data_IF_298134873100
#
_entry.id   IF_298134873100
#
_cell.length_a   1.000
_cell.length_b   1.000
_cell.length_c   1.000
_cell.angle_alpha   90.00
_cell.angle_beta   90.00
_cell.angle_gamma   90.00
#
_symmetry.space_group_name_H-M   'P 1'
#
loop_
_entity.id
_entity.type
_entity.pdbx_description
1 polymer ?
#
# COMPACT_ATOMS: atom_id res chain seq x y z
N UNK A 1 -15.05 8.73 -10.68
CA UNK A 1 -14.25 9.38 -10.98
C UNK A 1 -12.82 9.33 -10.20
N UNK A 2 -11.74 8.52 -10.15
CA UNK A 2 -10.74 8.76 -9.29
C UNK A 2 -10.20 9.78 -9.44
N UNK A 3 -9.86 10.48 -8.60
CA UNK A 3 -8.93 12.46 -8.96
C UNK A 3 -7.33 12.10 -7.84
N UNK A 4 -6.50 12.83 -8.31
CA UNK A 4 -5.01 12.66 -7.55
C UNK A 4 -5.13 14.29 -7.85
N UNK A 5 -4.16 14.64 -6.33
CA UNK A 5 -3.63 15.67 -6.35
C UNK A 5 -2.87 16.25 -7.44
N UNK A 6 -1.85 17.91 -7.40
CA UNK A 6 -0.73 17.62 -8.49
C UNK A 6 0.22 16.97 -7.66
N UNK A 7 1.06 16.13 -8.33
CA UNK A 7 2.08 15.70 -7.51
C UNK A 7 3.40 16.17 -6.78
N UNK A 8 3.62 15.54 -5.71
CA UNK A 8 5.04 15.98 -5.47
C UNK A 8 6.15 15.61 -5.57
N UNK A 9 7.27 15.99 -5.68
CA UNK A 9 8.38 15.96 -6.12
C UNK A 9 9.08 15.47 -4.54
N UNK A 10 9.90 14.50 -4.02
CA UNK A 10 10.49 13.61 -3.36
C UNK A 10 11.60 13.22 -4.09
N UNK A 11 12.72 13.43 -2.95
CA UNK A 11 14.48 12.92 -3.05
C UNK A 11 14.43 11.26 -2.37
N UNK A 12 15.06 10.71 -3.05
CA UNK A 12 15.05 9.28 -2.81
C UNK A 12 16.03 9.51 -1.39
N UNK A 13 16.04 9.04 -0.04
CA UNK A 13 16.87 8.90 0.85
C UNK A 13 17.94 7.86 0.41
N UNK A 14 18.03 7.21 -0.12
CA UNK A 14 19.09 6.24 -0.47
C UNK A 14 20.49 6.69 -2.05
N UNK A 15 19.58 7.36 -2.71
CA UNK A 15 20.63 7.45 -3.95
C UNK A 15 20.24 8.99 -4.41
N UNK A 16 19.20 9.92 -3.59
CA UNK A 16 19.00 11.38 -3.51
C UNK A 16 18.68 11.50 -5.10
N UNK A 17 18.12 10.70 -6.15
CA UNK A 17 17.81 11.15 -7.31
C UNK A 17 15.79 11.40 -6.40
N UNK A 18 15.40 12.10 -8.08
CA UNK A 18 13.64 12.53 -7.92
C UNK A 18 12.79 11.65 -8.21
N UNK A 19 11.71 11.44 -7.56
CA UNK A 19 10.83 10.66 -7.80
C UNK A 19 9.42 11.47 -7.53
N UNK A 20 8.08 11.15 -8.00
CA UNK A 20 6.95 12.11 -7.86
C UNK A 20 5.62 10.95 -7.17
N UNK A 21 4.96 11.59 -6.24
CA UNK A 21 4.45 11.04 -5.27
C UNK A 21 2.73 11.72 -5.61
N UNK A 22 1.76 10.96 -6.58
CA UNK A 22 0.70 11.41 -6.27
C UNK A 22 -0.27 10.96 -5.23
N UNK A 23 -1.05 12.16 -4.64
CA UNK A 23 -2.11 11.19 -3.30
C UNK A 23 -3.45 11.86 -3.70
N UNK A 24 -4.08 10.28 -3.42
CA UNK A 24 -5.45 10.16 -3.95
C UNK A 24 -6.52 11.17 -2.70
N UNK A 25 -7.04 12.24 -3.66
CA UNK A 25 -8.19 13.43 -3.10
C UNK A 25 -9.41 12.58 -2.93
N UNK A 26 -9.89 11.60 -3.94
CA UNK A 26 -11.59 11.05 -4.34
C UNK A 26 -11.44 10.15 -4.70
N UNK A 27 -12.02 9.56 -4.63
CA UNK A 27 -12.30 7.94 -5.59
C UNK A 27 -13.52 7.50 -5.11
N UNK A 28 -14.57 6.89 -6.05
CA UNK A 28 -16.05 6.27 -6.12
C UNK A 28 -15.18 4.74 -6.14
N UNK A 29 -15.84 4.68 -4.90
CA UNK A 29 -16.28 2.74 -4.28
C UNK A 29 -17.34 1.91 -4.83
N UNK A 30 -16.86 0.90 -5.50
CA UNK A 30 -18.02 -0.08 -6.12
C UNK A 30 -18.32 -0.95 -4.79
N UNK A 31 -19.82 -0.68 -4.42
CA UNK A 31 -20.03 -1.50 -3.24
C UNK A 31 -19.87 -3.09 -3.02
N UNK A 32 -19.82 -3.38 -4.53
CA UNK A 32 -19.91 -4.98 -4.77
C UNK A 32 -18.62 -6.01 -4.73
N UNK A 33 -17.13 -5.33 -4.54
CA UNK A 33 -16.02 -5.87 -4.05
C UNK A 33 -15.88 -6.69 -2.55
N UNK A 34 -16.45 -7.90 -2.65
CA UNK A 34 -16.47 -8.41 -1.56
C UNK A 34 -15.26 -8.54 -0.47
N UNK A 35 -15.27 -8.61 0.77
CA UNK A 35 -14.56 -8.45 1.83
C UNK A 35 -13.73 -9.80 2.06
N UNK A 36 -12.82 -9.71 2.15
CA UNK A 36 -11.75 -11.16 2.63
C UNK A 36 -11.75 -11.63 3.72
N UNK A 37 -11.75 -12.47 4.01
CA UNK A 37 -11.00 -13.04 5.85
C UNK A 37 -10.02 -12.82 6.04
N UNK A 38 -8.75 -12.56 5.34
CA UNK A 38 -7.77 -11.17 5.89
C UNK A 38 -7.78 -9.91 6.18
N UNK A 39 -9.48 -9.45 5.59
CA UNK A 39 -8.69 -8.13 5.77
C UNK A 39 -9.00 -7.66 4.70
N UNK A 40 -8.21 -8.03 3.33
CA UNK A 40 -8.31 -7.52 1.85
C UNK A 40 -9.78 -7.12 1.66
N UNK A 41 -9.70 -6.13 1.92
CA UNK A 41 -11.36 -5.32 1.14
C UNK A 41 -10.93 -5.05 -0.59
N UNK A 42 -11.62 -4.75 -1.20
CA UNK A 42 -11.75 -4.36 -2.86
C UNK A 42 -10.93 -2.91 -2.90
N UNK A 43 -10.61 -1.62 -1.63
CA UNK A 43 -10.85 -0.49 -1.35
C UNK A 43 -9.28 -0.46 -0.70
N UNK A 44 -8.31 -1.52 -0.43
CA UNK A 44 -7.38 -1.63 0.31
C UNK A 44 -6.30 -0.46 -0.28
N UNK A 45 -6.47 -0.58 -1.59
CA UNK A 45 -4.98 0.41 -2.71
C UNK A 45 -6.36 1.56 -1.85
N UNK A 46 -7.14 2.20 -1.79
CA UNK A 46 -7.72 3.59 -1.49
C UNK A 46 -7.19 3.68 0.19
N UNK A 47 -7.25 3.13 1.05
CA UNK A 47 -7.03 3.59 1.96
C UNK A 47 -5.71 3.16 2.05
N UNK A 48 -4.86 2.60 1.71
CA UNK A 48 -3.19 2.74 1.64
C UNK A 48 -2.40 4.30 1.14
N UNK A 49 -2.63 5.03 1.98
CA UNK A 49 -1.50 6.28 1.87
C UNK A 49 -0.53 5.38 1.13
N UNK A 50 0.05 5.20 -0.23
CA UNK A 50 1.66 4.53 -0.66
C UNK A 50 2.39 5.13 0.49
N UNK A 51 3.18 4.30 1.62
CA UNK A 51 3.70 4.82 2.39
C UNK A 51 5.02 4.03 2.32
N UNK A 52 4.86 3.28 0.97
CA UNK A 52 6.40 3.03 0.53
C UNK A 52 6.47 2.31 -0.74
N UNK A 53 7.41 2.26 -1.26
CA UNK A 53 7.27 2.10 -3.17
C UNK A 53 8.85 2.14 -3.39
N UNK A 54 9.21 2.14 -4.67
CA UNK A 54 10.33 1.80 -5.31
C UNK A 54 10.68 2.76 -5.61
N UNK A 55 11.99 3.45 -5.47
CA UNK A 55 12.54 4.52 -6.47
C UNK A 55 12.84 4.29 -7.89
N UNK A 56 12.43 5.09 -8.40
CA UNK A 56 12.36 4.63 -10.12
C UNK A 56 14.25 4.56 -10.47
N UNK A 57 15.12 5.77 -9.73
CA UNK A 57 16.14 6.19 -10.19
C UNK A 57 17.22 4.59 -9.72
N UNK A 58 16.84 4.41 -8.66
CA UNK A 58 18.28 3.17 -7.88
C UNK A 58 17.20 1.75 -7.53
N UNK A 59 16.29 1.48 -8.05
CA UNK A 59 15.24 0.26 -7.37
C UNK A 59 14.78 0.20 -5.77
N UNK A 60 15.65 0.82 -5.05
CA UNK A 60 15.86 0.60 -3.90
C UNK A 60 14.12 1.01 -3.05
N UNK A 61 14.12 0.26 -2.24
CA UNK A 61 12.48 0.73 -1.44
C UNK A 61 12.52 1.86 -0.48
N UNK A 62 11.71 2.77 -1.03
CA UNK A 62 11.81 4.08 -0.36
C UNK A 62 10.11 4.29 0.89
N UNK A 63 10.73 4.75 1.77
CA UNK A 63 9.50 4.84 2.73
C UNK A 63 9.05 6.56 2.54
N UNK A 64 8.10 7.08 2.31
CA UNK A 64 7.78 8.58 2.16
C UNK A 64 8.19 9.47 2.91
N UNK A 65 7.96 8.54 4.40
CA UNK A 65 8.28 9.59 5.48
C UNK A 65 9.63 9.70 5.76
N UNK A 66 10.85 9.47 4.95
CA UNK A 66 12.21 9.74 4.78
C UNK A 66 12.63 10.40 3.90
N UNK A 67 11.80 10.20 2.70
CA UNK A 67 12.09 11.31 1.73
C UNK A 67 11.81 12.56 2.10
N UNK A 68 12.31 13.82 1.38
CA UNK A 68 12.65 14.41 1.55
C UNK A 68 11.79 15.36 0.79
N UNK A 69 10.67 16.17 0.98
CA UNK A 69 9.59 16.96 -0.07
C UNK A 69 10.40 18.13 -0.49
N UNK A 70 10.47 17.72 -1.50
CA UNK A 70 11.32 19.09 -2.58
C UNK A 70 10.50 20.17 -3.08
N UNK A 71 9.42 19.59 -3.52
CA UNK A 71 8.37 21.13 -4.58
C UNK A 71 7.16 19.69 -4.62
N UNK A 72 6.10 20.75 -4.82
CA UNK A 72 4.71 20.62 -5.12
C UNK A 72 4.95 21.13 -6.69
N UNK A 73 4.99 20.05 -7.57
CA UNK A 73 4.88 19.99 -8.72
C UNK A 73 3.26 20.46 -9.38
N UNK A 74 3.48 21.43 -10.58
CA UNK A 74 1.92 22.13 -10.85
C UNK A 74 1.04 21.26 -11.82
N UNK A 75 -0.27 20.81 -11.35
CA UNK A 75 -0.96 20.14 -11.94
C UNK A 75 -1.25 20.21 -13.81
N UNK A 76 -0.95 20.90 -14.14
CA UNK A 76 -0.38 21.22 -15.39
C UNK A 76 0.44 21.96 -15.88
N UNK A 77 1.44 21.18 -16.72
CA UNK A 77 2.66 22.19 -17.31
C UNK A 77 2.57 23.64 -17.62
N UNK A 78 2.82 24.56 -16.96
CA UNK A 78 2.57 26.04 -17.49
C UNK A 78 3.51 26.05 -18.74
N UNK A 79 2.66 26.66 -19.70
CA UNK A 79 2.96 27.10 -21.20
C UNK A 79 2.81 28.30 -21.42
N UNK A 80 3.08 28.70 -22.26
CA UNK A 80 2.77 30.16 -22.60
C UNK A 80 3.74 30.80 -23.92
N UNK A 81 2.64 30.65 -24.96
CA UNK A 81 3.00 31.41 -26.61
C UNK A 81 4.39 32.74 -26.36
N UNK A 82 5.09 33.02 -27.35
CA UNK A 82 5.82 33.88 -27.42
C UNK A 82 4.97 35.66 -26.89
N UNK A 83 3.89 35.46 -28.27
CA UNK A 83 2.96 36.41 -28.08
C UNK A 83 2.48 36.80 -26.48
N UNK A 84 2.09 35.96 -25.87
CA UNK A 84 1.35 35.85 -24.43
C UNK A 84 2.85 35.94 -23.63
N UNK A 85 3.70 36.15 -23.61
CA UNK A 85 5.02 36.53 -23.11
C UNK A 85 5.19 38.39 -23.40
N UNK A 86 4.86 38.39 -24.55
CA UNK A 86 5.33 39.77 -24.64
C UNK A 86 4.23 40.70 -23.96
N UNK A 87 2.90 40.10 -24.05
CA UNK A 87 1.64 41.14 -23.47
C UNK A 87 2.04 40.82 -21.79
N UNK A 88 2.27 39.69 -21.46
CA UNK A 88 2.02 40.12 -19.85
C UNK A 88 3.64 40.62 -19.01
N UNK A 89 4.41 40.88 -20.09
CA UNK A 89 5.73 41.76 -20.05
C UNK A 89 5.20 43.40 -20.07
N UNK A 90 4.47 43.75 -20.83
CA UNK A 90 4.18 44.80 -21.27
C UNK A 90 3.11 45.21 -20.35
N UNK A 91 2.00 44.26 -20.28
CA UNK A 91 0.98 45.13 -19.21
C UNK A 91 0.88 44.57 -17.56
N UNK A 92 2.20 44.20 -17.30
CA UNK A 92 2.38 43.40 -15.87
C UNK A 92 1.31 42.20 -15.74
N UNK A 93 2.65 41.10 -15.34
CA UNK A 93 2.03 39.85 -14.74
C UNK A 93 1.41 39.72 -13.46
N UNK A 94 -0.12 40.57 -13.86
CA UNK A 94 -0.76 40.58 -12.39
C UNK A 94 -0.91 39.22 -11.82
N UNK A 95 -1.53 38.24 -12.88
CA UNK A 95 -1.58 36.93 -12.30
C UNK A 95 -0.83 35.74 -11.85
N UNK A 96 0.22 36.19 -11.96
CA UNK A 96 1.79 36.04 -11.80
C UNK A 96 1.98 34.54 -13.02
N UNK A 97 1.20 34.30 -14.03
CA UNK A 97 1.32 33.82 -15.23
C UNK A 97 2.84 33.45 -15.84
N UNK A 98 3.19 34.44 -16.20
CA UNK A 98 4.51 34.70 -17.12
C UNK A 98 5.35 33.85 -15.87
N UNK A 99 5.39 34.14 -14.29
CA UNK A 99 6.66 34.33 -13.45
C UNK A 99 5.84 32.30 -13.18
N UNK A 100 5.36 32.08 -12.97
CA UNK A 100 4.97 30.51 -13.29
C UNK A 100 5.43 29.61 -14.57
N UNK A 101 5.65 30.45 -15.44
CA UNK A 101 6.02 29.56 -16.75
C UNK A 101 7.56 30.08 -16.60
N UNK A 102 8.29 30.66 -16.20
CA UNK A 102 9.59 31.20 -16.28
C UNK A 102 10.03 30.67 -15.19
N UNK A 103 9.85 30.21 -14.13
CA UNK A 103 10.19 29.24 -12.70
C UNK A 103 10.22 28.09 -13.27
N UNK A 104 8.94 27.76 -14.19
CA UNK A 104 8.82 26.15 -14.62
C UNK A 104 10.21 25.86 -15.81
N UNK A 105 10.40 26.81 -16.39
CA UNK A 105 11.57 26.67 -17.85
C UNK A 105 12.68 26.54 -16.82
N UNK A 106 13.04 27.23 -16.09
CA UNK A 106 14.18 27.31 -14.73
C UNK A 106 14.38 25.94 -14.17
N UNK A 107 13.36 25.34 -13.95
CA UNK A 107 13.67 24.10 -13.19
C UNK A 107 14.15 22.82 -14.11
N UNK A 108 15.33 22.38 -12.92
CA UNK A 108 16.24 21.36 -13.43
C UNK A 108 15.78 20.47 -14.62
N UNK A 109 16.14 20.01 -15.55
CA UNK A 109 15.65 18.65 -16.59
C UNK A 109 15.27 17.56 -15.39
N UNK A 110 16.27 17.15 -14.59
CA UNK A 110 16.03 16.00 -13.48
C UNK A 110 14.75 16.32 -12.73
N UNK A 111 14.18 17.42 -12.32
CA UNK A 111 13.02 17.22 -11.34
C UNK A 111 11.84 17.59 -12.95
N UNK A 112 11.49 17.90 -13.84
CA UNK A 112 10.82 17.48 -14.53
C UNK A 112 10.31 16.33 -15.42
N UNK A 113 11.52 15.50 -15.23
CA UNK A 113 11.41 14.39 -15.69
C UNK A 113 11.14 13.39 -15.14
N UNK A 114 11.05 13.60 -13.37
CA UNK A 114 10.78 12.51 -12.22
C UNK A 114 10.09 11.35 -12.48
N UNK A 115 9.96 10.45 -12.37
CA UNK A 115 9.02 9.38 -12.52
C UNK A 115 8.36 8.95 -11.37
N UNK A 116 7.34 8.55 -11.93
CA UNK A 116 6.62 8.33 -10.59
C UNK A 116 7.07 7.10 -9.35
N UNK A 117 6.78 6.79 -8.08
CA UNK A 117 7.39 5.97 -7.11
C UNK A 117 6.51 4.95 -7.86
N UNK A 118 7.48 3.86 -7.95
CA UNK A 118 6.92 2.51 -8.08
C UNK A 118 5.85 1.65 -6.93
N UNK A 119 4.82 1.42 -7.68
CA UNK A 119 3.96 0.76 -6.71
C UNK A 119 4.66 -1.15 -6.13
N UNK A 120 4.53 -1.42 -5.07
CA UNK A 120 4.70 -2.74 -4.75
C UNK A 120 3.44 -3.48 -4.91
N UNK A 121 3.33 -4.19 -5.43
CA UNK A 121 2.13 -4.92 -5.94
C UNK A 121 2.08 -6.52 -5.69
N UNK A 122 3.40 -7.29 -5.73
CA UNK A 122 3.63 -8.27 -5.73
C UNK A 122 4.40 -8.85 -4.43
N UNK A 123 4.45 -10.11 -4.20
CA UNK A 123 4.85 -10.74 -3.13
C UNK A 123 6.39 -10.59 -3.38
N UNK A 124 7.09 -10.85 -4.16
CA UNK A 124 8.64 -10.42 -4.55
C UNK A 124 9.06 -9.23 -4.26
N UNK A 125 7.84 -8.47 -4.30
CA UNK A 125 8.38 -6.84 -3.91
C UNK A 125 8.45 -6.29 -2.73
N UNK A 126 7.60 -6.70 -1.68
CA UNK A 126 7.20 -7.05 -0.47
C UNK A 126 8.74 -7.90 0.05
N UNK A 127 8.81 -9.10 -0.37
CA UNK A 127 10.09 -9.64 0.11
C UNK A 127 11.55 -8.73 -0.45
N UNK A 128 11.29 -8.55 -1.40
CA UNK A 128 12.45 -7.34 -1.40
C UNK A 128 12.60 -6.44 -0.49
N UNK A 129 11.60 -5.82 0.00
CA UNK A 129 11.59 -4.29 1.04
C UNK A 129 12.09 -4.65 2.25
N UNK A 130 11.28 -6.29 2.89
CA UNK A 130 12.01 -6.89 3.72
C UNK A 130 13.72 -7.01 3.90
N UNK A 131 14.12 -7.41 3.21
CA UNK A 131 15.26 -7.61 3.00
C UNK A 131 16.73 -6.41 2.31
N UNK A 132 15.75 -5.25 1.88
CA UNK A 132 16.86 -4.41 1.67
C UNK A 132 16.70 -3.74 3.09
N UNK A 133 16.15 -3.21 3.69
CA UNK A 133 15.85 -2.92 5.36
C UNK A 133 15.78 -3.40 6.30
N UNK A 134 16.77 -4.37 6.58
CA UNK A 134 15.93 -4.99 7.92
C UNK A 134 16.31 -4.75 9.49
N UNK A 135 16.34 -3.41 9.18
CA UNK A 135 16.44 -2.68 10.33
C UNK A 135 15.21 -1.65 10.98
N UNK A 136 13.94 -2.34 9.67
CA UNK A 136 12.51 -0.72 10.34
C UNK A 136 11.96 -1.50 11.34
N UNK A 137 11.66 -0.17 11.86
CA UNK A 137 10.64 -0.38 12.80
C UNK A 137 9.60 -1.64 13.55
N UNK A 138 9.29 -2.01 14.06
CA UNK A 138 8.17 -3.26 14.30
C UNK A 138 7.01 -2.58 13.23
N UNK A 139 6.69 -1.86 13.47
CA UNK A 139 5.47 -0.97 12.44
C UNK A 139 5.65 -1.30 10.86
N UNK A 140 6.90 -0.72 11.25
CA UNK A 140 7.16 -0.82 9.36
C UNK A 140 7.37 -2.34 8.51
N UNK A 141 7.93 -3.32 9.85
CA UNK A 141 7.88 -4.54 9.43
C UNK A 141 6.32 -5.15 9.00
N UNK A 142 5.66 -4.86 10.17
CA UNK A 142 4.60 -5.24 10.22
C UNK A 142 4.00 -5.00 9.03
N UNK A 143 3.87 -3.47 8.45
CA UNK A 143 2.83 -3.21 7.33
C UNK A 143 3.40 -4.22 6.20
N UNK A 144 4.76 -4.08 5.81
CA UNK A 144 5.27 -4.91 4.92
C UNK A 144 5.14 -6.70 4.96
N UNK A 145 4.79 -6.73 6.19
CA UNK A 145 4.20 -8.31 6.24
C UNK A 145 3.19 -8.50 6.07
N UNK A 146 1.67 -7.92 6.09
CA UNK A 146 0.44 -7.51 5.97
C UNK A 146 0.37 -7.64 4.70
N UNK A 147 1.08 -6.72 3.87
CA UNK A 147 1.16 -6.89 2.41
C UNK A 147 1.17 -8.08 1.67
N UNK A 148 2.63 -8.24 2.13
CA UNK A 148 3.48 -9.86 1.66
C UNK A 148 2.06 -10.71 2.02
N UNK A 149 1.26 -11.01 3.40
CA UNK A 149 0.58 -12.02 3.36
C UNK A 149 -1.22 -11.61 2.06
N UNK A 150 -1.16 -10.69 2.04
CA UNK A 150 -2.07 -10.11 1.27
C UNK A 150 -1.88 -10.63 -0.29
N UNK A 151 -0.61 -10.43 -0.62
CA UNK A 151 -0.53 -10.18 -2.10
C UNK A 151 -0.13 -12.26 -2.11
N UNK A 152 0.59 -13.00 -1.36
CA UNK A 152 0.43 -14.24 -1.35
C UNK A 152 -1.31 -14.81 -1.27
N UNK A 153 -2.11 -13.97 -0.94
CA UNK A 153 -3.37 -14.83 -0.81
C UNK A 153 -4.40 -14.17 -1.99
N UNK A 154 -3.20 -13.12 -2.47
CA UNK A 154 -3.96 -12.36 -4.07
C UNK A 154 -4.03 -13.83 -5.26
N UNK A 155 -3.13 -14.80 -5.13
CA UNK A 155 -3.21 -16.09 -6.07
C UNK A 155 -4.32 -17.49 -5.72
N UNK A 156 -4.53 -16.89 -4.40
CA UNK A 156 -5.53 -18.07 -3.88
C UNK A 156 -6.91 -17.48 -4.30
N UNK A 157 -7.00 -16.06 -4.72
CA UNK A 157 -8.55 -15.40 -5.16
C UNK A 157 -8.82 -15.78 -6.21
N UNK A 158 -7.68 -15.39 -7.10
CA UNK A 158 -8.09 -15.82 -8.96
C UNK A 158 -8.56 -17.27 -8.57
N UNK A 159 -7.75 -18.32 -8.32
CA UNK A 159 -7.76 -19.51 -8.67
C UNK A 159 -9.16 -20.01 -7.84
N UNK A 160 -10.14 -19.43 -7.29
CA UNK A 160 -11.85 -19.75 -7.42
C UNK A 160 -11.17 -20.18 -6.49
N UNK A 161 -10.37 -20.43 -5.26
CA UNK A 161 -10.36 -21.65 -4.00
C UNK A 161 -10.38 -22.88 -4.28
N UNK A 162 -9.78 -23.43 -5.39
CA UNK A 162 -9.59 -24.53 -5.66
C UNK A 162 -8.25 -25.20 -5.19
N UNK A 163 -7.84 -26.27 -5.65
CA UNK A 163 -6.74 -27.34 -4.52
C UNK A 163 -5.16 -26.74 -4.93
N UNK A 164 -4.45 -26.27 -4.25
CA UNK A 164 -3.23 -25.32 -4.79
C UNK A 164 -2.13 -26.07 -5.12
N UNK A 165 -1.66 -25.91 -6.59
CA UNK A 165 -1.17 -26.43 -7.22
C UNK A 165 0.32 -26.81 -6.32
N UNK A 166 1.18 -27.95 -6.92
CA UNK A 166 2.39 -28.05 -5.90
C UNK A 166 3.47 -26.86 -5.76
N UNK A 167 3.59 -26.10 -6.62
CA UNK A 167 4.38 -24.42 -6.61
C UNK A 167 3.83 -23.57 -5.76
N UNK A 168 2.30 -23.51 -5.31
CA UNK A 168 1.77 -23.19 -4.43
C UNK A 168 1.62 -23.14 -3.13
N UNK A 169 1.84 -24.71 -2.72
CA UNK A 169 1.67 -25.59 -1.52
C UNK A 169 3.69 -25.47 -1.21
N UNK A 170 4.30 -25.21 -2.27
CA UNK A 170 5.75 -25.38 -1.90
C UNK A 170 5.70 -23.42 -1.09
N UNK A 171 4.96 -22.67 -2.14
CA UNK A 171 5.68 -21.27 -1.42
C UNK A 171 4.34 -20.80 0.03
N UNK A 172 3.22 -21.64 -0.35
CA UNK A 172 2.61 -21.46 1.04
C UNK A 172 3.64 -22.01 2.40
N UNK A 173 4.43 -23.07 2.00
CA UNK A 173 5.21 -23.63 3.03
C UNK A 173 6.53 -22.83 3.66
N UNK A 174 7.33 -22.29 2.34
CA UNK A 174 8.45 -21.58 2.81
C UNK A 174 7.99 -19.90 2.85
N UNK A 175 7.13 -19.64 2.19
CA UNK A 175 7.37 -18.00 2.89
C UNK A 175 5.88 -17.70 3.69
N UNK A 176 4.67 -17.87 2.86
CA UNK A 176 3.31 -17.68 3.38
C UNK A 176 3.00 -18.26 5.61
N UNK A 177 3.41 -19.34 5.49
CA UNK A 177 3.62 -19.50 6.82
C UNK A 177 4.73 -18.98 7.55
N UNK A 178 5.82 -18.75 7.38
CA UNK A 178 7.06 -17.96 8.88
C UNK A 178 6.22 -16.82 8.34
N UNK A 179 6.04 -16.08 7.46
CA UNK A 179 5.41 -14.43 7.53
C UNK A 179 4.39 -14.74 8.16
N UNK A 180 3.07 -15.03 8.25
CA UNK A 180 2.20 -15.41 9.32
C UNK A 180 2.43 -14.95 10.50
N UNK A 181 3.27 -16.37 11.29
CA UNK A 181 3.90 -16.18 12.38
C UNK A 181 4.84 -15.36 12.32
N UNK A 182 5.39 -14.33 11.74
CA UNK A 182 6.20 -13.16 12.83
C UNK A 182 4.80 -12.43 12.81
N UNK A 183 4.09 -12.30 12.10
CA UNK A 183 3.04 -11.59 12.08
C UNK A 183 2.21 -10.95 13.58
N UNK A 184 2.00 -12.39 13.56
CA UNK A 184 1.37 -12.97 15.30
C UNK A 184 2.54 -12.95 16.05
N UNK A 185 3.97 -12.58 16.41
CA UNK A 185 4.57 -12.17 17.15
C UNK A 185 4.83 -10.73 17.47
N UNK A 186 4.78 -9.68 15.91
CA UNK A 186 4.32 -8.13 15.50
C UNK A 186 2.95 -7.62 16.29
N UNK A 187 2.24 -8.26 16.45
CA UNK A 187 0.82 -7.82 16.83
C UNK A 187 0.40 -8.80 18.55
N UNK A 188 1.43 -9.22 18.73
CA UNK A 188 1.09 -9.54 20.28
C UNK A 188 0.88 -8.86 21.49
N UNK A 189 -0.11 -8.93 22.02
CA UNK A 189 -0.28 -7.79 23.11
C UNK A 189 -1.41 -6.93 22.24
N UNK A 190 -1.27 -6.94 21.40
CA UNK A 190 -2.27 -5.66 20.43
C UNK A 190 -3.77 -6.00 20.79
N UNK A 191 -4.47 -5.52 21.32
CA UNK A 191 -6.26 -5.21 22.00
C UNK A 191 -6.51 -5.24 19.94
N UNK A 192 -6.29 -4.14 19.17
CA UNK A 192 -7.08 -3.61 18.07
C UNK A 192 -6.80 -5.00 16.92
N UNK A 193 -5.69 -5.83 16.76
CA UNK A 193 -5.49 -6.86 16.03
C UNK A 193 -6.03 -8.54 16.29
N UNK A 194 -6.92 -8.36 17.30
CA UNK A 194 -7.62 -9.61 17.57
C UNK A 194 -8.46 -10.09 16.70
N UNK A 195 -9.02 -9.65 15.50
CA UNK A 195 -9.54 -10.05 14.52
C UNK A 195 -8.33 -10.88 13.56
N UNK A 196 -7.81 -9.95 13.42
CA UNK A 196 -6.28 -10.81 12.06
C UNK A 196 -5.69 -11.51 13.17
N UNK A 197 -5.55 -11.37 14.73
CA UNK A 197 -4.44 -12.38 15.27
C UNK A 197 -5.67 -14.14 14.65
N UNK A 198 -6.92 -13.75 15.06
CA UNK A 198 -7.93 -15.31 14.92
C UNK A 198 -7.85 -15.52 13.32
N UNK A 199 -7.84 -14.85 12.02
CA UNK A 199 -7.42 -14.91 10.97
C UNK A 199 -6.26 -15.82 10.76
N UNK A 200 -5.11 -15.13 11.34
CA UNK A 200 -3.58 -15.80 10.89
C UNK A 200 -3.60 -17.19 11.43
N UNK A 201 -4.01 -17.61 12.73
CA UNK A 201 -4.14 -18.71 13.63
C UNK A 201 -5.63 -19.52 12.98
N UNK A 202 -6.51 -18.64 12.26
CA UNK A 202 -6.92 -20.15 11.53
C UNK A 202 -6.45 -20.24 10.29
N UNK A 203 -6.06 -19.43 9.65
CA UNK A 203 -4.93 -20.27 7.92
C UNK A 203 -3.68 -20.79 8.62
N UNK A 204 -3.53 -20.85 10.01
CA UNK A 204 -2.06 -21.57 10.09
C UNK A 204 -2.82 -23.28 10.68
N UNK A 205 -3.90 -23.46 10.59
CA UNK A 205 -4.60 -24.80 11.25
C UNK A 205 -4.74 -24.30 12.59
N UNK A 206 -4.51 -23.44 13.96
CA UNK A 206 -4.66 -23.22 14.92
C UNK A 206 -6.00 -22.88 15.13
N UNK A 207 -7.00 -23.89 14.65
CA UNK A 207 -8.63 -23.48 14.68
C UNK A 207 -8.93 -23.49 16.49
N UNK A 208 -8.84 -24.32 17.13
CA UNK A 208 -9.05 -23.91 18.84
C UNK A 208 -8.75 -22.37 19.33
N UNK A 209 -7.47 -22.31 18.85
CA UNK A 209 -6.61 -20.80 19.65
C UNK A 209 -7.66 -19.72 18.83
N UNK A 210 -7.63 -19.63 17.23
CA UNK A 210 -8.43 -18.86 16.55
C UNK A 210 -9.61 -18.56 17.36
N UNK A 211 -10.51 -19.84 17.49
CA UNK A 211 -12.09 -19.64 18.02
C UNK A 211 -11.59 -18.46 19.55
N UNK A 212 -10.77 -19.39 20.64
CA UNK A 212 -10.24 -18.60 21.67
C UNK A 212 -10.09 -17.02 21.35
N UNK A 213 -9.72 -16.65 20.75
CA UNK A 213 -9.32 -15.14 20.30
C UNK A 213 -10.44 -14.17 19.67
N UNK A 214 -11.06 -14.60 19.07
CA UNK A 214 -12.39 -14.27 18.19
C UNK A 214 -13.64 -13.79 19.52
N UNK A 215 -13.39 -15.23 19.87
CA UNK A 215 -14.21 -14.96 21.23
C UNK A 215 -14.49 -13.64 22.24
N UNK A 216 -12.98 -13.12 22.30
CA UNK A 216 -12.47 -12.29 22.88
C UNK A 216 -12.21 -11.07 22.22
N UNK A 217 -13.16 -11.03 21.27
CA UNK A 217 -13.14 -9.54 20.84
C UNK A 217 -13.68 -8.49 21.25
N UNK A 218 -13.77 -7.73 21.67
CA UNK A 218 -15.18 -7.05 22.06
C UNK A 218 -15.63 -6.21 20.91
N UNK A 219 -16.80 -6.04 20.64
CA UNK A 219 -17.81 -5.70 20.09
C UNK A 219 -17.47 -4.29 19.63
N UNK A 220 -17.42 -3.74 18.52
CA UNK A 220 -17.01 -2.51 17.63
C UNK A 220 -17.73 -2.24 16.34
N UNK A 221 -19.31 -3.53 15.84
CA UNK A 221 -19.29 -3.12 14.67
C UNK A 221 -19.10 -3.41 13.71
N UNK A 222 -17.70 -3.16 12.61
CA UNK A 222 -17.67 -4.02 11.34
C UNK A 222 -16.61 -5.60 12.20
N UNK A 223 -16.00 -4.59 13.08
CA UNK A 223 -15.14 -6.17 13.68
C UNK A 223 -15.70 -7.36 13.91
N UNK A 224 -16.47 -6.86 14.54
CA UNK A 224 -17.26 -7.69 15.31
C UNK A 224 -18.24 -9.01 14.42
N UNK A 225 -18.81 -8.31 13.13
CA UNK A 225 -19.59 -9.25 11.68
C UNK A 225 -18.48 -9.58 11.33
N UNK A 226 -17.00 -9.71 11.08
CA UNK A 226 -16.00 -9.88 10.89
C UNK A 226 -15.78 -11.16 11.56
N UNK A 227 -15.39 -11.19 12.72
CA UNK A 227 -14.79 -11.81 13.82
C UNK A 227 -15.63 -13.35 14.06
N UNK A 228 -17.18 -13.12 13.67
CA UNK A 228 -17.83 -14.05 14.11
C UNK A 228 -17.68 -14.86 12.76
N UNK A 229 -18.07 -14.14 11.29
CA UNK A 229 -17.56 -14.98 10.12
C UNK A 229 -16.11 -15.53 10.31
N UNK A 230 -14.93 -15.07 10.66
CA UNK A 230 -13.77 -15.85 10.81
C UNK A 230 -14.41 -17.10 11.73
N UNK A 231 -14.78 -16.84 13.12
CA UNK A 231 -14.59 -18.17 14.37
C UNK A 231 -15.86 -19.50 13.72
N UNK A 232 -16.50 -18.65 12.52
CA UNK A 232 -17.64 -19.92 12.36
C UNK A 232 -17.00 -20.68 10.87
N UNK A 233 -15.81 -20.21 10.51
CA UNK A 233 -14.95 -20.76 9.47
C UNK A 233 -13.76 -22.18 10.54
N UNK A 234 -12.98 -20.96 11.38
CA UNK A 234 -12.31 -21.42 12.78
C UNK A 234 -13.27 -23.11 12.66
N UNK A 235 -14.41 -22.87 13.93
CA UNK A 235 -14.83 -24.03 14.31
C UNK A 235 -15.60 -24.90 13.19
N UNK A 236 -15.28 -24.86 12.14
CA UNK A 236 -15.40 -25.60 11.11
C UNK A 236 -14.80 -26.18 10.34
N UNK A 237 -13.14 -25.79 10.98
CA UNK A 237 -11.74 -26.26 10.59
C UNK A 237 -11.40 -25.82 8.94
N UNK A 238 -11.83 -25.07 8.83
CA UNK A 238 -11.66 -24.31 7.35
C UNK A 238 -10.33 -22.87 7.59
N UNK A 239 -9.17 -23.50 6.77
CA UNK A 239 -7.75 -22.76 7.00
C UNK A 239 -8.30 -21.99 5.68
N UNK A 240 -8.79 -22.29 4.29
CA UNK A 240 -8.78 -22.10 3.15
C UNK A 240 -9.51 -20.44 3.11
N UNK A 241 -8.52 -19.66 2.28
CA UNK A 241 -9.30 -18.13 2.35
C UNK A 241 -10.68 -18.01 1.80
N UNK A 242 -11.55 -17.08 2.42
CA UNK A 242 -12.91 -17.05 2.28
C UNK A 242 -13.25 -15.60 2.17
N UNK A 243 -14.07 -15.40 0.78
CA UNK A 243 -14.76 -14.05 1.11
C UNK A 243 -16.03 -13.92 2.01
N UNK A 244 -16.12 -13.14 2.91
CA UNK A 244 -17.24 -12.67 3.69
C UNK A 244 -18.47 -12.24 3.02
#
# INVERSE_FOLDING_TARGET
>A
MTRYSAPIIHQCPACAGHFKRHTLVSMHFHADVPDWSDGKNGQWWASASVSVGRCPVCSTSAWIEDAVEVMHFPRHTPMMGGLGRLWHRMTGDRNGRLRTVLEWEALPVALKNAESLGWLSEADDFIAALTEAPQQSPERELHLRVRLWWALNDRLRHDGGGTPSASQSLMQRSIARPNMLRILELIEGSPKAQVTRGELLRQLGRFDEAVAVLKAVIPDGRSEVRAVRIERLASARIAALQPL
#
